data_IF_819363799418
#
_entry.id   IF_819363799418
#
_cell.length_a   1.000
_cell.length_b   1.000
_cell.length_c   1.000
_cell.angle_alpha   90.00
_cell.angle_beta   90.00
_cell.angle_gamma   90.00
#
_symmetry.space_group_name_H-M   'P 1'
#
loop_
_entity.id
_entity.type
_entity.pdbx_description
1 polymer ?
#
# COMPACT_ATOMS: atom_id res chain seq x y z
N UNK A 1 -15.39 10.54 -43.72
CA UNK A 1 -15.73 10.34 -42.38
C UNK A 1 -14.71 9.66 -41.62
N UNK A 2 -14.32 10.78 -40.62
CA UNK A 2 -13.09 10.46 -40.03
C UNK A 2 -13.16 9.98 -38.77
N UNK A 3 -12.95 8.45 -38.31
CA UNK A 3 -12.68 7.86 -37.25
C UNK A 3 -11.78 8.67 -35.66
N UNK A 4 -12.79 9.20 -34.67
CA UNK A 4 -12.10 9.99 -33.87
C UNK A 4 -11.02 9.32 -33.30
N UNK A 5 -10.79 9.78 -31.74
CA UNK A 5 -9.69 9.11 -31.00
C UNK A 5 -9.78 8.40 -30.29
N UNK A 6 -10.79 7.77 -30.52
CA UNK A 6 -11.36 6.01 -29.85
C UNK A 6 -10.95 4.96 -30.77
N UNK A 7 -10.83 4.91 -31.93
CA UNK A 7 -10.30 3.53 -33.16
C UNK A 7 -8.60 3.14 -31.83
N UNK A 8 -8.61 2.24 -31.04
CA UNK A 8 -7.53 1.82 -30.82
C UNK A 8 -7.54 0.19 -31.61
N UNK A 9 -6.25 0.19 -32.07
CA UNK A 9 -6.19 -1.59 -32.35
C UNK A 9 -5.49 -2.06 -31.24
N UNK A 10 -5.42 -1.75 -29.80
CA UNK A 10 -5.36 -2.93 -29.59
C UNK A 10 -6.43 -3.31 -28.81
N UNK A 11 -6.35 -5.43 -28.56
CA UNK A 11 -6.89 -6.05 -28.15
C UNK A 11 -7.94 -5.95 -26.87
N UNK A 12 -8.91 -5.57 -26.84
CA UNK A 12 -9.62 -6.04 -25.62
C UNK A 12 -9.25 -6.97 -24.60
N UNK A 13 -8.68 -6.91 -23.99
CA UNK A 13 -8.61 -8.28 -22.60
C UNK A 13 -10.27 -7.96 -22.38
N UNK A 14 -10.44 -9.79 -21.81
CA UNK A 14 -11.44 -9.92 -21.20
C UNK A 14 -11.35 -9.78 -19.79
N UNK A 15 -11.84 -8.46 -19.48
CA UNK A 15 -11.81 -8.34 -18.39
C UNK A 15 -11.91 -9.12 -17.28
N UNK A 16 -10.55 -9.61 -16.28
CA UNK A 16 -11.21 -10.51 -15.35
C UNK A 16 -11.38 -9.64 -14.19
N UNK A 17 -13.06 -10.39 -13.81
CA UNK A 17 -13.75 -9.28 -12.85
C UNK A 17 -12.94 -9.45 -11.91
N UNK A 18 -12.77 -7.88 -11.47
CA UNK A 18 -11.59 -7.54 -11.04
C UNK A 18 -11.88 -6.85 -9.50
N UNK A 19 -13.45 -6.47 -9.29
CA UNK A 19 -13.83 -6.05 -8.34
C UNK A 19 -14.37 -7.75 -7.65
N UNK A 20 -14.97 -8.93 -8.30
CA UNK A 20 -15.14 -9.97 -7.63
C UNK A 20 -13.68 -10.69 -7.40
N UNK A 21 -12.64 -10.32 -7.54
CA UNK A 21 -11.54 -10.94 -7.14
C UNK A 21 -11.24 -10.45 -5.95
N UNK A 22 -11.51 -8.95 -5.73
CA UNK A 22 -11.13 -8.02 -4.52
C UNK A 22 -12.08 -8.52 -3.44
N UNK A 23 -13.35 -8.77 -3.87
CA UNK A 23 -14.96 -9.02 -2.97
C UNK A 23 -14.44 -10.73 -2.56
N UNK A 24 -13.58 -11.49 -3.29
CA UNK A 24 -13.43 -12.78 -2.49
C UNK A 24 -12.35 -12.60 -1.95
N UNK A 25 -11.24 -11.71 -1.27
CA UNK A 25 -10.43 -11.51 -0.66
C UNK A 25 -10.93 -11.35 1.13
N UNK A 26 -10.12 -12.00 1.92
CA UNK A 26 -10.42 -11.93 3.56
C UNK A 26 -10.30 -10.84 3.92
N UNK A 27 -11.28 -10.56 4.75
CA UNK A 27 -11.24 -9.23 5.54
C UNK A 27 -9.91 -8.42 6.26
N UNK A 28 -9.27 -9.05 6.18
CA UNK A 28 -7.41 -9.11 6.65
C UNK A 28 -7.17 -8.90 5.49
N UNK A 29 -7.11 -9.40 4.74
CA UNK A 29 -6.18 -9.21 3.36
C UNK A 29 -6.75 -8.03 2.77
N UNK A 30 -8.11 -7.41 2.93
CA UNK A 30 -8.50 -6.35 2.34
C UNK A 30 -7.95 -4.86 2.91
N UNK A 31 -7.76 -5.19 4.24
CA UNK A 31 -7.42 -4.18 5.15
C UNK A 31 -6.06 -3.66 5.10
N UNK A 32 -4.77 -5.18 4.84
CA UNK A 32 -3.93 -4.78 4.47
C UNK A 32 -3.85 -4.16 3.14
N UNK A 33 -4.67 -4.74 2.05
CA UNK A 33 -4.14 -4.23 1.10
C UNK A 33 -4.90 -2.71 1.21
N UNK A 34 -5.97 -1.55 1.16
CA UNK A 34 -6.24 -0.94 2.11
C UNK A 34 -5.04 0.44 2.29
N UNK A 35 -3.75 -0.16 3.21
CA UNK A 35 -2.31 0.28 3.57
C UNK A 35 -1.40 -0.19 2.75
N UNK A 36 -1.76 -0.65 1.41
CA UNK A 36 -0.03 -1.19 0.85
C UNK A 36 0.14 -0.04 -0.03
N UNK A 37 1.74 0.31 0.02
CA UNK A 37 1.79 1.56 -0.99
C UNK A 37 2.10 1.43 -1.84
N UNK A 38 2.06 -0.17 -3.14
CA UNK A 38 2.16 -0.43 -3.85
C UNK A 38 0.77 -0.62 -4.65
N UNK A 39 0.24 -0.53 -5.90
CA UNK A 39 -0.84 -0.69 -6.89
C UNK A 39 -1.07 -2.31 -6.77
N UNK A 40 -1.19 -3.14 -5.31
CA UNK A 40 -1.52 -4.29 -5.72
C UNK A 40 -2.79 -5.30 -6.40
N UNK A 41 -2.36 -6.01 -7.49
CA UNK A 41 -3.64 -6.52 -7.96
C UNK A 41 -4.58 -7.78 -6.68
N UNK A 42 -5.65 -7.67 -6.59
CA UNK A 42 -6.46 -8.82 -5.80
C UNK A 42 -5.78 -10.10 -5.59
N UNK A 43 -5.27 -11.06 -7.29
CA UNK A 43 -5.31 -11.95 -7.32
C UNK A 43 -3.35 -12.01 -6.68
N UNK A 44 -2.91 -11.27 -7.21
CA UNK A 44 -1.32 -11.40 -5.91
C UNK A 44 -1.34 -11.33 -4.31
N UNK A 45 -2.29 -10.29 -4.21
CA UNK A 45 -2.49 -10.65 -2.69
C UNK A 45 -3.61 -11.37 -2.04
N UNK A 46 -4.12 -11.98 -3.40
CA UNK A 46 -4.66 -13.34 -2.69
C UNK A 46 -4.06 -14.55 -2.85
N UNK A 47 -2.67 -14.53 -3.18
CA UNK A 47 -1.38 -15.23 -3.56
C UNK A 47 -0.69 -15.46 -2.42
N UNK A 48 -0.18 -14.02 -2.01
CA UNK A 48 0.58 -13.84 -0.91
C UNK A 48 -0.25 -13.98 0.59
N UNK A 49 -1.08 -13.82 0.70
CA UNK A 49 -2.08 -13.82 1.60
C UNK A 49 -2.23 -15.35 1.94
N UNK A 50 -2.49 -16.05 1.08
CA UNK A 50 -2.51 -17.71 1.06
C UNK A 50 -1.42 -18.38 1.50
N UNK A 51 -0.28 -17.60 1.21
CA UNK A 51 0.96 -17.91 1.69
C UNK A 51 1.36 -17.20 3.13
N UNK A 52 1.43 -16.65 3.46
CA UNK A 52 1.73 -16.18 4.46
C UNK A 52 1.43 -16.85 5.54
N UNK A 53 -0.30 -17.03 5.27
CA UNK A 53 -1.13 -17.89 6.24
C UNK A 53 -0.92 -19.63 6.77
N UNK A 54 -0.31 -19.86 5.18
CA UNK A 54 0.16 -21.28 5.68
C UNK A 54 1.20 -21.03 6.32
N UNK A 55 1.69 -20.06 6.43
CA UNK A 55 3.58 -20.14 7.16
C UNK A 55 3.61 -19.61 8.80
N UNK A 56 2.57 -18.93 8.79
CA UNK A 56 2.38 -18.37 10.33
C UNK A 56 1.43 -18.61 11.12
N UNK A 57 0.91 -19.78 10.70
CA UNK A 57 0.16 -20.68 11.72
C UNK A 57 -1.02 -20.75 12.31
N UNK A 58 -1.51 -19.32 11.86
CA UNK A 58 -2.56 -18.65 12.34
C UNK A 58 -2.50 -17.10 12.93
N UNK A 59 -1.29 -17.04 13.12
CA UNK A 59 -0.76 -15.73 13.88
C UNK A 59 -0.99 -14.37 12.65
N UNK A 60 -1.57 -13.66 12.73
CA UNK A 60 -2.20 -12.29 11.79
C UNK A 60 -1.21 -11.68 11.69
N UNK A 61 -0.09 -11.10 12.89
CA UNK A 61 0.56 -10.05 12.76
C UNK A 61 2.02 -10.85 11.82
N UNK A 62 2.01 -12.07 12.05
CA UNK A 62 3.13 -12.89 11.14
C UNK A 62 2.48 -12.48 9.91
N UNK A 63 1.57 -12.13 9.40
CA UNK A 63 1.26 -12.81 8.02
C UNK A 63 1.38 -11.19 7.66
N UNK A 64 1.09 -10.49 8.34
CA UNK A 64 1.11 -8.96 7.67
C UNK A 64 2.52 -8.80 7.67
N UNK A 65 3.28 -8.97 9.02
CA UNK A 65 5.12 -8.66 8.53
C UNK A 65 5.59 -9.09 7.47
N UNK A 66 5.15 -10.88 6.60
CA UNK A 66 5.90 -10.96 5.69
C UNK A 66 5.24 -10.31 4.20
N UNK A 67 3.72 -10.19 3.96
CA UNK A 67 3.20 -9.24 2.92
C UNK A 67 3.98 -8.17 3.08
N UNK A 68 4.48 -7.39 4.18
CA UNK A 68 5.48 -5.83 4.21
C UNK A 68 6.54 -6.31 3.87
N UNK A 69 7.21 -7.23 4.06
CA UNK A 69 8.37 -8.41 3.67
C UNK A 69 8.39 -7.79 1.95
N UNK A 70 7.31 -8.62 1.53
CA UNK A 70 7.18 -8.54 0.09
C UNK A 70 7.19 -7.41 -0.76
N UNK A 71 6.17 -5.91 0.12
CA UNK A 71 6.29 -4.86 -0.80
C UNK A 71 7.37 -4.59 -0.40
N UNK A 72 8.30 -4.11 0.29
CA UNK A 72 9.76 -3.69 0.50
C UNK A 72 10.68 -4.20 -0.26
N UNK A 73 10.17 -5.50 -0.82
CA UNK A 73 11.10 -6.33 -1.76
C UNK A 73 10.87 -5.77 -3.42
N UNK A 74 9.71 -5.69 -3.50
CA UNK A 74 9.32 -4.73 -4.47
C UNK A 74 9.48 -3.36 -4.87
N UNK A 75 8.81 -3.07 -3.78
CA UNK A 75 10.07 -1.53 -3.86
C UNK A 75 11.52 -0.86 -4.42
N UNK A 76 12.31 -1.86 -3.46
CA UNK A 76 13.74 -1.91 -3.63
C UNK A 76 13.81 -2.49 -5.20
N UNK A 77 13.30 -3.23 -5.66
CA UNK A 77 13.31 -3.39 -7.17
C UNK A 77 13.10 -2.80 -8.18
N UNK A 78 12.22 -1.98 -7.83
CA UNK A 78 11.37 -0.63 -8.77
C UNK A 78 12.10 0.47 -8.35
N UNK A 79 12.55 0.15 -7.45
CA UNK A 79 13.33 1.59 -7.17
C UNK A 79 14.65 2.03 -7.65
N UNK A 80 15.53 0.72 -7.61
CA UNK A 80 16.54 0.60 -8.52
C UNK A 80 16.74 0.75 -10.45
N UNK A 81 15.29 0.20 -10.64
CA UNK A 81 15.13 0.48 -11.98
C UNK A 81 14.57 2.04 -12.51
N UNK A 82 13.30 2.52 -11.43
CA UNK A 82 13.16 3.98 -11.94
C UNK A 82 14.25 5.19 -11.22
N UNK A 83 15.16 4.87 -10.43
CA UNK A 83 15.72 6.11 -9.39
C UNK A 83 17.38 5.68 -9.63
N UNK A 84 17.58 4.08 -10.23
CA UNK A 84 18.76 3.40 -10.54
C UNK A 84 19.29 2.84 -9.15
N UNK A 85 20.31 1.76 -9.81
CA UNK A 85 20.95 1.17 -8.30
C UNK A 85 21.79 1.45 -7.07
N UNK A 86 22.04 2.70 -7.31
CA UNK A 86 22.34 3.84 -6.40
C UNK A 86 21.51 4.10 -5.03
N UNK A 87 20.19 3.81 -5.73
CA UNK A 87 19.10 4.02 -4.61
C UNK A 87 18.94 3.33 -3.53
N UNK A 88 18.15 3.38 -2.88
CA UNK A 88 18.10 4.37 -2.31
C UNK A 88 19.71 5.34 -1.35
N UNK A 89 19.73 6.40 -1.79
CA UNK A 89 21.55 7.40 -1.37
C UNK A 89 21.45 6.61 0.32
N UNK A 90 21.94 5.92 1.00
CA UNK A 90 22.11 6.12 2.76
C UNK A 90 22.39 7.54 2.78
N UNK A 91 21.56 7.88 3.55
CA UNK A 91 21.51 9.85 4.02
C UNK A 91 23.24 9.76 4.60
N UNK A 92 23.66 10.59 3.65
CA UNK A 92 24.85 10.91 3.99
C UNK A 92 25.35 11.33 5.31
N UNK A 93 25.84 10.83 6.33
CA UNK A 93 26.30 10.86 7.46
C UNK A 93 26.84 12.40 7.86
N UNK A 94 26.92 13.10 6.43
CA UNK A 94 27.67 14.48 6.72
C UNK A 94 26.70 15.06 5.80
N UNK A 95 25.07 15.28 6.72
CA UNK A 95 24.18 16.95 5.96
C UNK A 95 24.23 17.58 7.41
N UNK A 96 24.15 18.58 7.12
CA UNK A 96 24.05 19.80 8.22
C UNK A 96 23.01 19.78 8.75
N UNK A 97 23.52 20.32 9.91
CA UNK A 97 22.08 20.55 10.88
C UNK A 97 20.97 21.37 10.57
N UNK A 98 19.98 20.80 9.48
CA UNK A 98 19.14 21.96 9.01
C UNK A 98 17.79 22.08 10.14
N UNK A 99 17.36 23.31 10.57
CA UNK A 99 16.50 23.33 11.38
C UNK A 99 15.18 22.88 11.26
N UNK A 100 14.71 22.22 12.36
CA UNK A 100 13.57 21.55 12.96
C UNK A 100 12.67 22.09 12.21
N UNK A 101 11.82 21.70 10.84
CA UNK A 101 10.90 22.14 10.73
C UNK A 101 9.29 21.49 11.29
N UNK A 102 8.76 22.29 12.21
CA UNK A 102 7.54 22.07 12.96
C UNK A 102 6.65 20.81 12.12
N UNK A 103 6.43 19.82 12.67
CA UNK A 103 5.33 19.19 11.52
C UNK A 103 4.03 20.13 11.41
N UNK A 104 3.45 19.64 10.16
CA UNK A 104 2.32 20.42 10.33
C UNK A 104 1.14 19.44 10.34
N UNK A 105 0.58 19.62 11.31
CA UNK A 105 -0.58 18.19 12.07
C UNK A 105 -1.87 18.76 11.60
N UNK A 106 -2.41 17.47 10.38
CA UNK A 106 -3.36 17.22 9.79
C UNK A 106 -4.85 17.70 10.54
N UNK A 107 -5.63 18.44 9.51
CA UNK A 107 -6.56 19.01 10.58
C UNK A 107 -7.57 18.13 11.36
N UNK A 108 -7.44 17.05 10.78
CA UNK A 108 -8.00 16.20 11.34
C UNK A 108 -8.09 16.02 12.35
N UNK A 109 -6.94 16.26 13.14
CA UNK A 109 -6.35 15.41 14.40
C UNK A 109 -7.07 17.04 15.76
N UNK A 110 -7.45 17.88 14.94
CA UNK A 110 -8.13 19.25 15.85
C UNK A 110 -9.35 19.19 15.94
N UNK A 111 -9.91 17.76 15.57
CA UNK A 111 -11.49 17.70 16.15
C UNK A 111 -11.84 16.58 17.17
N UNK A 112 -11.39 15.91 17.96
CA UNK A 112 -11.30 15.31 18.75
C UNK A 112 -10.87 15.67 20.16
N UNK A 113 -11.24 16.99 20.54
CA UNK A 113 -10.89 17.61 21.99
C UNK A 113 -12.33 18.06 22.54
N UNK A 114 -13.59 17.54 21.68
CA UNK A 114 -15.11 18.42 22.18
C UNK A 114 -16.29 17.40 22.68
N UNK A 115 -15.13 16.47 23.37
CA UNK A 115 -16.21 15.59 23.70
C UNK A 115 -15.96 13.98 24.87
N UNK A 116 -14.85 15.22 25.84
CA UNK A 116 -15.16 14.77 27.21
C UNK A 116 -15.50 15.02 28.27
N UNK A 117 -16.52 15.54 28.77
CA UNK A 117 -16.88 15.76 30.32
C UNK A 117 -17.96 15.86 30.06
N UNK A 118 -19.55 15.24 30.05
CA UNK A 118 -20.60 15.14 30.80
C UNK A 118 -21.18 14.18 31.29
N UNK A 119 -21.08 14.31 32.99
CA UNK A 119 -22.20 13.53 33.82
C UNK A 119 -21.08 12.46 34.17
N UNK A 120 -20.60 12.31 35.93
CA UNK A 120 -21.25 11.42 36.39
C UNK A 120 -21.02 11.94 37.98
N UNK A 121 -22.25 11.75 38.96
CA UNK A 121 -22.70 11.94 40.04
C UNK A 121 -22.25 13.09 40.85
#
# INVERSE_FOLDING_TARGET
MSAGNLATSLRRSPRSDTMQAYDALPAEARRWLASAHLPWSARSVARLWALAWRDAGGDLAAVYARMDAAQARKLARDAAQVWGRCYPVAPSAAAPARRRVKPQVPFWQALNRRSRTKGNA
#
